data_IF_387050447523
#
_entry.id   IF_387050447523
#
_cell.length_a   1.000
_cell.length_b   1.000
_cell.length_c   1.000
_cell.angle_alpha   90.00
_cell.angle_beta   90.00
_cell.angle_gamma   90.00
#
_symmetry.space_group_name_H-M   'P 1'
#
loop_
_entity.id
_entity.type
_entity.pdbx_description
1 polymer ?
#
# COMPACT_ATOMS: atom_id res chain seq x y z
N UNK A 1 23.50 7.93 -39.86
CA UNK A 1 23.87 9.01 -39.01
C UNK A 1 22.40 10.30 -39.75
N UNK A 2 21.58 10.09 -38.56
CA UNK A 2 20.67 10.95 -38.86
C UNK A 2 21.01 12.17 -38.82
N UNK A 3 21.95 12.88 -38.67
CA UNK A 3 22.17 14.42 -38.84
C UNK A 3 22.07 15.36 -37.74
N UNK A 4 22.17 14.95 -36.89
CA UNK A 4 21.65 15.36 -35.72
C UNK A 4 20.12 15.80 -35.19
N UNK A 5 19.76 14.98 -35.79
CA UNK A 5 18.44 14.64 -35.39
C UNK A 5 17.63 14.82 -34.09
N UNK A 6 16.99 15.92 -33.91
CA UNK A 6 16.53 15.96 -31.61
C UNK A 6 15.30 14.72 -31.88
N UNK A 7 15.47 14.43 -31.19
CA UNK A 7 14.38 13.61 -30.12
C UNK A 7 14.27 12.46 -30.94
N UNK A 8 12.94 12.21 -31.52
CA UNK A 8 12.56 10.89 -31.92
C UNK A 8 13.39 10.29 -33.18
N UNK A 9 13.79 11.26 -33.99
CA UNK A 9 14.89 10.58 -35.18
C UNK A 9 16.37 9.40 -34.35
N UNK A 10 16.59 10.45 -33.00
CA UNK A 10 17.74 9.37 -32.31
C UNK A 10 17.20 7.91 -32.10
N UNK A 11 15.45 7.83 -32.13
CA UNK A 11 15.44 6.20 -31.50
C UNK A 11 15.32 5.33 -33.16
N UNK A 12 15.68 5.89 -34.35
CA UNK A 12 15.36 5.11 -35.28
C UNK A 12 15.86 3.62 -34.94
N UNK A 13 15.08 2.77 -35.52
CA UNK A 13 14.96 1.55 -35.74
C UNK A 13 15.63 0.16 -35.18
N UNK A 14 16.46 0.94 -34.74
CA UNK A 14 17.77 -0.23 -33.67
C UNK A 14 16.15 -0.37 -32.75
N UNK A 15 16.88 -1.82 -32.28
CA UNK A 15 15.83 -2.47 -30.88
C UNK A 15 16.61 -1.50 -29.88
N UNK A 16 15.88 -1.35 -28.67
CA UNK A 16 16.39 -0.95 -27.23
C UNK A 16 16.47 -1.94 -26.53
N UNK A 17 16.55 -3.31 -27.07
CA UNK A 17 16.60 -4.03 -25.89
C UNK A 17 15.30 -5.18 -25.83
N UNK A 18 15.52 -6.11 -24.83
CA UNK A 18 14.47 -6.67 -24.45
C UNK A 18 13.33 -6.83 -23.57
N UNK A 19 12.20 -6.92 -23.57
CA UNK A 19 11.39 -6.82 -22.21
C UNK A 19 11.64 -8.18 -21.13
N UNK A 20 12.34 -8.55 -20.24
CA UNK A 20 12.60 -9.32 -19.90
C UNK A 20 11.85 -10.27 -19.41
N UNK A 21 11.23 -10.62 -18.66
CA UNK A 21 10.32 -11.87 -18.37
C UNK A 21 9.37 -12.12 -19.69
N UNK A 22 8.99 -11.05 -20.45
CA UNK A 22 7.93 -11.21 -22.01
C UNK A 22 8.53 -11.76 -22.78
N UNK A 23 8.69 -13.54 -23.17
CA UNK A 23 9.05 -13.93 -23.80
C UNK A 23 10.28 -13.40 -24.92
N UNK A 24 11.19 -12.46 -24.50
CA UNK A 24 12.41 -11.85 -24.98
C UNK A 24 12.01 -11.44 -26.31
N UNK A 25 10.71 -10.65 -26.85
CA UNK A 25 10.77 -10.06 -27.44
C UNK A 25 11.42 -8.65 -27.43
N UNK A 26 11.75 -8.56 -28.83
CA UNK A 26 12.50 -6.78 -28.88
C UNK A 26 11.56 -5.65 -28.94
N UNK A 27 11.88 -4.81 -28.28
CA UNK A 27 11.67 -3.49 -28.02
C UNK A 27 11.61 -2.18 -29.48
N UNK A 28 10.77 -2.13 -30.06
CA UNK A 28 11.84 -1.46 -31.58
C UNK A 28 10.82 -0.11 -31.26
N UNK A 29 11.40 0.97 -31.98
CA UNK A 29 10.75 2.01 -32.09
C UNK A 29 9.91 2.10 -33.91
N UNK A 30 8.50 2.16 -33.68
CA UNK A 30 8.35 1.60 -34.92
C UNK A 30 7.73 2.75 -35.80
N UNK A 31 7.34 4.51 -35.25
CA UNK A 31 7.07 4.73 -36.25
C UNK A 31 6.90 6.70 -35.12
N UNK A 32 7.14 7.68 -35.73
CA UNK A 32 7.02 8.91 -35.32
C UNK A 32 5.81 9.28 -35.19
N UNK A 33 5.46 9.98 -34.32
CA UNK A 33 3.35 10.02 -34.13
C UNK A 33 3.19 11.27 -33.47
N UNK A 34 2.64 12.38 -33.77
CA UNK A 34 2.21 13.68 -33.31
C UNK A 34 0.96 13.24 -32.70
N UNK A 35 0.74 12.98 -31.04
CA UNK A 35 -0.10 12.75 -30.14
C UNK A 35 -0.56 14.07 -29.17
N UNK A 36 -1.84 13.75 -28.91
CA UNK A 36 -2.65 14.95 -28.13
C UNK A 36 -2.77 14.17 -26.91
N UNK A 37 -2.47 14.67 -25.71
CA UNK A 37 -3.27 14.21 -24.36
C UNK A 37 -3.71 15.08 -23.99
N UNK A 38 -4.16 15.39 -22.57
CA UNK A 38 -4.62 16.79 -21.64
C UNK A 38 -3.49 17.51 -21.34
N UNK A 39 -2.58 17.03 -21.29
CA UNK A 39 -1.49 17.68 -20.94
C UNK A 39 -0.70 18.39 -22.12
N UNK A 40 -1.15 18.73 -23.51
CA UNK A 40 -0.37 19.08 -24.60
C UNK A 40 -0.40 18.03 -25.67
N UNK A 41 0.20 18.87 -27.10
CA UNK A 41 0.78 18.02 -28.08
C UNK A 41 2.18 17.40 -28.38
N UNK A 42 2.41 16.51 -28.46
CA UNK A 42 4.04 15.88 -28.54
C UNK A 42 4.47 15.19 -29.81
N UNK A 43 5.38 15.39 -30.31
CA UNK A 43 5.81 14.66 -31.35
C UNK A 43 6.88 13.67 -30.61
N UNK A 44 5.95 12.39 -31.00
CA UNK A 44 6.22 11.05 -29.63
C UNK A 44 6.76 10.46 -31.14
N UNK A 45 7.76 9.33 -30.10
CA UNK A 45 7.90 8.29 -30.76
C UNK A 45 7.25 6.83 -30.18
N UNK A 46 6.49 5.97 -31.15
CA UNK A 46 6.17 4.91 -30.33
C UNK A 46 6.92 3.65 -30.62
N UNK A 47 6.95 3.17 -29.19
CA UNK A 47 7.76 2.16 -29.06
C UNK A 47 6.47 1.04 -29.34
N UNK A 48 7.21 -0.16 -30.09
CA UNK A 48 5.50 -1.22 -29.96
C UNK A 48 6.19 -2.37 -29.70
N UNK A 49 5.94 -3.98 -28.53
CA UNK A 49 5.90 -4.90 -28.40
C UNK A 49 5.14 -6.02 -28.48
N UNK A 50 4.94 -6.93 -29.24
CA UNK A 50 3.99 -8.24 -29.47
C UNK A 50 3.37 -8.92 -27.85
N UNK A 51 2.92 -8.69 -27.17
CA UNK A 51 2.53 -9.67 -26.16
C UNK A 51 1.41 -11.00 -26.26
N UNK A 52 1.53 -11.96 -27.26
CA UNK A 52 0.51 -12.64 -27.17
C UNK A 52 -0.13 -12.53 -28.93
N UNK A 53 -1.34 -12.39 -28.52
CA UNK A 53 -2.25 -11.55 -29.48
C UNK A 53 -2.51 -10.10 -29.61
N UNK A 54 -1.86 -9.62 -28.67
CA UNK A 54 -2.17 -7.99 -28.63
C UNK A 54 -0.71 -7.28 -28.91
N UNK A 55 -0.69 -6.07 -29.25
CA UNK A 55 0.37 -4.97 -29.19
C UNK A 55 -0.05 -4.33 -27.86
N UNK A 56 0.99 -4.11 -27.34
CA UNK A 56 1.47 -3.05 -26.27
C UNK A 56 2.07 -1.91 -27.12
N UNK A 57 1.99 -0.85 -26.49
CA UNK A 57 2.24 0.63 -27.09
C UNK A 57 2.60 1.34 -26.17
N UNK A 58 3.57 2.34 -26.65
CA UNK A 58 4.33 3.45 -25.26
C UNK A 58 4.46 4.84 -26.11
N UNK A 59 4.03 5.50 -26.13
CA UNK A 59 4.78 6.70 -26.66
C UNK A 59 5.53 7.51 -25.87
N UNK A 60 7.08 8.08 -26.06
CA UNK A 60 8.23 8.78 -25.60
C UNK A 60 8.37 9.91 -26.28
N UNK A 61 8.75 10.94 -25.26
CA UNK A 61 9.57 12.11 -26.02
C UNK A 61 10.91 12.19 -25.13
N UNK A 62 12.48 12.67 -26.49
CA UNK A 62 13.27 12.45 -25.94
C UNK A 62 13.48 13.95 -24.62
N UNK A 63 13.81 13.62 -23.76
CA UNK A 63 14.59 14.19 -22.43
C UNK A 63 13.21 14.52 -21.54
N UNK A 64 12.13 13.71 -21.65
CA UNK A 64 11.12 13.47 -20.97
C UNK A 64 11.16 12.65 -19.81
N UNK A 65 11.35 12.32 -18.43
CA UNK A 65 11.62 11.47 -17.32
C UNK A 65 10.15 10.29 -18.00
N UNK A 66 9.49 10.20 -18.39
CA UNK A 66 8.32 9.52 -18.23
C UNK A 66 7.93 9.20 -19.34
N UNK A 67 6.86 7.92 -20.11
CA UNK A 67 5.81 8.20 -21.40
C UNK A 67 4.98 8.98 -21.69
N UNK A 68 4.54 9.58 -22.27
CA UNK A 68 3.08 10.67 -22.54
C UNK A 68 1.88 9.73 -22.83
N UNK A 69 1.98 8.14 -23.20
CA UNK A 69 0.57 7.74 -22.80
C UNK A 69 1.14 6.24 -22.97
N UNK A 70 0.82 5.30 -22.71
CA UNK A 70 1.12 3.98 -22.27
C UNK A 70 -0.20 2.86 -23.01
N UNK A 71 -0.10 1.84 -23.66
CA UNK A 71 -1.14 0.96 -23.44
C UNK A 71 -0.41 -0.32 -23.40
N UNK A 72 -0.63 -0.80 -22.08
CA UNK A 72 0.56 -2.53 -22.25
C UNK A 72 -0.79 -3.50 -21.52
N UNK A 73 -0.33 -4.62 -22.38
CA UNK A 73 -1.32 -6.09 -22.36
C UNK A 73 -0.30 -7.05 -21.71
N UNK A 74 -0.94 -7.80 -20.44
CA UNK A 74 -0.69 -9.17 -19.83
C UNK A 74 -0.04 -10.13 -21.22
N UNK A 75 1.07 -10.72 -20.72
CA UNK A 75 1.18 -12.12 -21.22
C UNK A 75 0.38 -13.13 -21.28
N UNK A 76 0.00 -13.50 -21.61
CA UNK A 76 -1.30 -15.11 -21.78
C UNK A 76 -0.60 -15.84 -22.25
N UNK A 77 -0.44 -17.38 -22.29
CA UNK A 77 0.05 -18.59 -22.89
C UNK A 77 -0.94 -18.68 -24.39
N UNK A 78 -2.52 -18.24 -23.98
CA UNK A 78 -3.58 -18.82 -24.88
C UNK A 78 -4.41 -17.36 -24.88
N UNK A 79 -5.59 -16.70 -25.75
CA UNK A 79 -6.69 -16.32 -25.59
C UNK A 79 -6.25 -15.14 -26.22
N UNK A 80 -7.12 -14.02 -25.65
CA UNK A 80 -6.83 -12.26 -25.65
C UNK A 80 -6.02 -12.13 -24.85
N UNK A 81 -4.93 -11.40 -24.75
CA UNK A 81 -4.40 -10.51 -23.53
C UNK A 81 -5.57 -9.62 -22.90
N UNK A 82 -5.36 -9.58 -21.25
CA UNK A 82 -5.59 -8.30 -20.78
C UNK A 82 -4.92 -7.26 -21.08
N UNK A 83 -5.59 -5.93 -21.15
CA UNK A 83 -4.91 -4.91 -21.05
C UNK A 83 -4.25 -5.13 -19.25
N UNK A 84 -3.47 -4.81 -18.66
CA UNK A 84 -2.04 -4.84 -17.72
C UNK A 84 -2.11 -3.11 -17.23
N UNK A 85 -2.32 -2.16 -18.13
CA UNK A 85 -2.03 -0.78 -18.22
C UNK A 85 -2.31 -0.39 -19.07
N UNK A 86 -3.32 1.20 -18.65
CA UNK A 86 -3.03 2.32 -20.04
C UNK A 86 -3.59 3.70 -19.01
N UNK A 87 -2.54 4.46 -19.86
CA UNK A 87 -2.17 5.73 -19.23
C UNK A 87 -2.26 6.98 -20.19
N UNK A 88 -2.41 8.02 -19.84
CA UNK A 88 -2.41 9.51 -20.44
C UNK A 88 -1.40 10.64 -19.71
N UNK A 89 -0.94 11.30 -20.15
CA UNK A 89 -0.43 12.95 -19.18
C UNK A 89 -1.01 13.12 -19.43
N UNK A 90 -1.89 13.76 -17.85
CA UNK A 90 -3.06 14.54 -17.39
C UNK A 90 -2.25 16.39 -17.84
N UNK A 91 -0.74 16.53 -16.80
CA UNK A 91 -0.59 17.62 -16.31
C UNK A 91 0.89 17.12 -16.21
N UNK A 92 1.77 18.78 -16.70
CA UNK A 92 3.60 18.43 -16.35
C UNK A 92 3.92 19.30 -16.17
N UNK A 93 4.49 19.77 -15.19
CA UNK A 93 5.13 21.38 -14.67
C UNK A 93 6.38 20.70 -14.34
N UNK A 94 7.08 21.57 -14.80
CA UNK A 94 8.44 21.71 -14.58
C UNK A 94 8.95 22.96 -13.81
N UNK A 95 9.93 22.92 -12.61
CA UNK A 95 10.92 24.15 -12.01
C UNK A 95 9.40 24.25 -10.99
N UNK A 96 8.92 23.22 -10.59
CA UNK A 96 7.86 23.03 -9.15
C UNK A 96 9.11 23.56 -8.27
N UNK A 97 8.90 25.03 -7.38
CA UNK A 97 9.39 25.13 -6.39
C UNK A 97 9.11 24.71 -5.21
N UNK A 98 7.84 24.52 -5.11
CA UNK A 98 7.52 23.18 -4.04
C UNK A 98 6.78 22.23 -4.58
N UNK A 99 7.09 20.82 -4.20
CA UNK A 99 6.83 19.65 -4.37
C UNK A 99 5.13 19.88 -4.01
N UNK A 100 4.43 19.12 -5.29
CA UNK A 100 3.30 19.06 -4.87
C UNK A 100 2.91 18.25 -3.76
N UNK A 101 4.09 17.31 -3.48
CA UNK A 101 3.73 16.29 -2.54
C UNK A 101 5.07 16.49 -1.37
N UNK A 102 4.98 17.83 -1.21
CA UNK A 102 5.63 18.27 -0.07
C UNK A 102 4.72 18.15 1.27
N UNK A 103 3.51 18.22 1.44
CA UNK A 103 2.78 17.97 2.28
C UNK A 103 2.81 16.63 2.83
N UNK A 104 2.72 15.84 1.67
CA UNK A 104 2.95 14.31 1.96
C UNK A 104 4.17 13.96 2.41
N UNK A 105 5.68 14.20 1.95
CA UNK A 105 6.91 13.90 2.35
C UNK A 105 7.51 14.70 3.50
N UNK A 106 7.02 15.75 3.53
CA UNK A 106 7.00 16.46 5.41
C UNK A 106 6.09 15.92 6.50
N UNK A 107 6.24 14.75 6.46
CA UNK A 107 5.58 13.68 8.00
C UNK A 107 6.29 14.70 9.07
N UNK A 108 7.43 15.47 9.19
CA UNK A 108 8.13 15.65 10.03
C UNK A 108 7.61 17.84 10.49
N UNK A 109 6.64 18.22 9.33
CA UNK A 109 6.74 19.57 9.53
C UNK A 109 5.06 19.51 9.62
N UNK A 110 3.89 18.79 9.44
CA UNK A 110 2.69 18.26 9.41
C UNK A 110 2.14 18.29 11.32
N UNK A 111 2.11 19.88 11.72
CA UNK A 111 1.43 19.82 13.25
C UNK A 111 0.70 18.41 13.71
N UNK A 112 -0.07 18.20 13.25
CA UNK A 112 -0.87 16.89 13.12
C UNK A 112 0.05 15.89 13.51
N UNK A 113 0.97 15.12 13.04
CA UNK A 113 2.13 14.47 12.73
C UNK A 113 3.58 14.55 13.66
N UNK A 114 2.97 15.87 14.34
CA UNK A 114 4.42 16.38 15.06
C UNK A 114 5.07 15.07 16.46
N UNK A 115 4.20 14.52 16.87
CA UNK A 115 4.24 13.52 18.07
C UNK A 115 3.54 12.19 17.77
N UNK A 116 3.76 11.89 16.47
CA UNK A 116 3.60 10.73 15.95
C UNK A 116 4.84 9.74 15.87
N UNK A 117 4.58 8.57 16.45
CA UNK A 117 5.98 7.79 16.61
C UNK A 117 6.69 7.29 15.15
N UNK A 118 8.13 7.10 14.83
CA UNK A 118 7.93 6.75 13.77
C UNK A 118 8.21 5.46 12.80
N UNK A 119 7.78 5.15 11.69
CA UNK A 119 7.52 4.12 10.98
C UNK A 119 8.87 3.70 9.95
N UNK A 120 9.85 3.86 9.96
CA UNK A 120 10.74 3.77 9.32
C UNK A 120 11.33 2.06 9.31
N UNK A 121 11.56 1.52 10.18
CA UNK A 121 11.54 0.39 10.39
C UNK A 121 10.42 -0.57 10.91
N UNK A 122 10.19 -1.37 10.38
CA UNK A 122 9.53 -2.76 10.48
C UNK A 122 10.01 -3.40 11.35
N UNK A 123 10.05 -3.32 12.74
CA UNK A 123 10.43 -3.84 13.91
C UNK A 123 9.73 -4.62 14.55
N UNK A 124 8.21 -5.07 14.07
CA UNK A 124 7.58 -6.23 15.12
C UNK A 124 6.94 -6.85 13.71
N UNK A 125 6.50 -8.30 14.15
CA UNK A 125 6.15 -9.04 13.13
C UNK A 125 5.42 -10.28 14.29
N UNK A 126 4.68 -11.17 13.15
CA UNK A 126 3.82 -11.73 13.27
C UNK A 126 3.70 -13.02 12.69
N UNK A 127 3.85 -13.88 12.94
CA UNK A 127 3.65 -15.17 11.57
C UNK A 127 2.96 -16.34 11.98
N UNK A 128 1.96 -16.45 11.59
CA UNK A 128 1.32 -17.24 11.84
C UNK A 128 -0.17 -17.99 10.81
N UNK A 129 -0.17 -19.26 11.03
CA UNK A 129 -1.00 -19.46 9.79
C UNK A 129 -2.84 -18.75 9.74
N UNK A 130 -3.23 -18.68 8.87
CA UNK A 130 -4.87 -18.70 8.77
C UNK A 130 -5.47 -19.67 9.43
N UNK A 131 -6.77 -18.86 9.86
CA UNK A 131 -7.66 -19.90 10.98
C UNK A 131 -7.79 -21.09 10.45
N UNK A 132 -8.43 -21.51 8.76
CA UNK A 132 -8.53 -22.59 8.25
C UNK A 132 -7.16 -23.40 7.82
N UNK A 133 -5.84 -22.88 8.24
CA UNK A 133 -4.86 -23.34 7.61
C UNK A 133 -4.34 -23.21 6.19
N UNK A 134 -5.20 -22.36 5.46
CA UNK A 134 -5.05 -22.09 3.39
C UNK A 134 -3.78 -21.71 3.43
N UNK A 135 -3.30 -20.54 4.66
CA UNK A 135 -2.34 -20.02 4.27
C UNK A 135 -1.36 -19.77 5.51
N UNK A 136 0.05 -19.44 5.16
CA UNK A 136 1.06 -18.88 6.58
C UNK A 136 0.95 -17.51 5.90
N UNK A 137 0.99 -16.43 7.31
CA UNK A 137 1.09 -14.72 7.24
C UNK A 137 2.21 -14.68 7.87
N UNK A 138 3.06 -13.51 7.33
CA UNK A 138 4.18 -13.55 8.30
C UNK A 138 3.49 -11.55 8.32
N UNK A 139 3.39 -11.28 8.77
CA UNK A 139 2.53 -9.88 9.52
C UNK A 139 3.83 -8.93 9.76
N UNK A 140 4.81 -7.99 9.60
CA UNK A 140 5.07 -6.94 10.00
C UNK A 140 4.97 -5.83 9.88
N UNK A 141 4.65 -4.60 11.36
CA UNK A 141 4.66 -3.84 11.45
C UNK A 141 5.07 -2.21 12.29
N UNK A 142 4.56 -1.26 11.82
CA UNK A 142 5.24 -0.20 12.70
C UNK A 142 4.08 1.11 12.71
N UNK A 143 3.97 1.66 13.87
CA UNK A 143 5.33 1.91 15.20
C UNK A 143 4.47 -0.07 16.06
N UNK A 144 5.48 -0.21 16.82
CA UNK A 144 4.82 -1.35 18.22
C UNK A 144 3.73 -0.91 18.90
N UNK A 145 3.84 0.19 18.82
CA UNK A 145 2.35 0.80 19.01
C UNK A 145 1.84 1.83 18.66
N UNK A 146 0.72 1.13 17.82
CA UNK A 146 0.50 2.20 17.10
C UNK A 146 -0.74 3.21 18.12
N UNK A 147 -0.59 4.53 17.07
CA UNK A 147 -1.02 5.88 17.84
C UNK A 147 -2.06 5.76 16.88
N UNK A 148 -3.53 6.91 17.28
CA UNK A 148 -4.71 7.20 16.44
C UNK A 148 -4.10 8.24 16.01
N UNK A 149 -4.84 8.63 14.72
CA UNK A 149 -4.49 9.87 13.52
C UNK A 149 -3.16 9.59 13.21
N UNK A 150 -2.09 8.56 13.47
CA UNK A 150 -0.71 8.54 13.24
C UNK A 150 -0.01 7.52 12.01
N UNK A 151 0.60 7.81 11.68
CA UNK A 151 1.25 6.58 10.73
C UNK A 151 1.34 5.01 10.74
N UNK A 152 1.17 4.53 10.42
CA UNK A 152 1.39 2.98 10.82
C UNK A 152 1.64 2.69 9.55
N UNK A 153 2.64 1.85 9.23
CA UNK A 153 3.32 0.32 7.98
C UNK A 153 2.72 -0.73 8.47
N UNK A 154 2.63 -1.12 7.68
CA UNK A 154 2.46 -2.99 7.29
C UNK A 154 3.34 -3.58 5.96
N UNK A 155 4.01 -4.77 6.52
CA UNK A 155 3.89 -5.67 5.31
C UNK A 155 4.26 -7.06 5.68
N UNK A 156 3.06 -7.79 4.22
CA UNK A 156 2.58 -8.87 4.56
C UNK A 156 3.54 -9.51 3.63
N UNK A 157 4.08 -10.82 3.89
CA UNK A 157 4.58 -12.30 3.07
C UNK A 157 3.49 -13.03 3.55
N UNK A 158 2.86 -13.19 1.97
CA UNK A 158 1.53 -14.13 1.80
C UNK A 158 2.87 -15.92 1.51
N UNK A 159 2.52 -16.75 2.16
CA UNK A 159 3.75 -17.92 2.50
C UNK A 159 2.58 -19.19 2.12
N UNK A 160 3.37 -20.50 1.54
CA UNK A 160 2.79 -21.64 1.01
C UNK A 160 3.00 -22.04 3.03
N UNK A 161 1.55 -23.36 3.06
CA UNK A 161 1.14 -23.79 4.47
C UNK A 161 2.05 -24.53 4.44
N UNK A 162 3.04 -24.88 3.59
CA UNK A 162 3.86 -26.23 3.60
C UNK A 162 5.15 -25.75 3.66
N UNK A 163 5.68 -24.88 2.75
CA UNK A 163 6.99 -24.24 3.04
C UNK A 163 7.50 -22.58 3.71
N UNK A 164 7.62 -22.80 4.31
CA UNK A 164 7.22 -21.28 5.57
C UNK A 164 8.15 -20.08 4.65
N UNK A 165 9.01 -20.54 3.64
CA UNK A 165 10.29 -19.82 2.97
C UNK A 165 9.51 -19.53 1.72
N UNK A 166 8.21 -20.26 1.37
CA UNK A 166 8.00 -20.33 -0.03
C UNK A 166 6.69 -18.88 -0.52
N UNK A 167 7.00 -17.84 -1.17
CA UNK A 167 6.15 -16.80 -1.30
C UNK A 167 4.88 -17.76 -1.92
N UNK A 168 3.59 -16.78 -1.72
CA UNK A 168 2.55 -17.39 -3.03
C UNK A 168 2.25 -16.16 -4.23
N UNK A 169 1.96 -16.57 -4.93
CA UNK A 169 2.03 -15.80 -5.97
C UNK A 169 0.22 -15.28 -6.33
N UNK A 170 0.35 -14.00 -6.90
CA UNK A 170 -1.39 -13.78 -7.37
C UNK A 170 -2.34 -13.59 -6.26
N UNK A 171 -1.86 -13.10 -4.84
CA UNK A 171 -2.54 -13.21 -4.02
C UNK A 171 -3.70 -11.75 -3.75
N UNK A 172 -5.14 -12.25 -3.44
CA UNK A 172 -5.83 -11.11 -3.87
C UNK A 172 -6.47 -11.07 -2.27
N UNK A 173 -6.15 -10.09 -1.49
CA UNK A 173 -6.80 -9.99 -0.08
C UNK A 173 -7.23 -8.14 -0.15
N UNK A 174 -7.39 -8.11 1.78
CA UNK A 174 -7.67 -6.96 2.38
C UNK A 174 -6.69 -6.90 3.23
N UNK A 175 -6.87 -5.75 3.96
CA UNK A 175 -6.56 -5.20 5.64
C UNK A 175 -7.95 -4.82 5.64
N UNK A 176 -8.49 -5.73 6.61
CA UNK A 176 -10.17 -4.74 7.38
C UNK A 176 -9.83 -4.84 8.64
N UNK A 177 -10.39 -3.69 9.44
CA UNK A 177 -10.82 -3.76 10.82
C UNK A 177 -12.03 -4.29 11.22
N UNK A 178 -12.43 -5.11 11.69
CA UNK A 178 -13.82 -5.28 12.50
C UNK A 178 -13.95 -5.09 13.86
N UNK A 179 -15.04 -5.61 14.56
CA UNK A 179 -15.82 -5.52 15.75
C UNK A 179 -15.43 -6.77 16.14
N UNK A 180 -15.56 -6.06 17.76
CA UNK A 180 -15.19 -7.53 18.69
C UNK A 180 -15.74 -9.14 18.64
N UNK A 181 -16.85 -8.73 17.19
CA UNK A 181 -17.94 -9.84 17.73
C UNK A 181 -17.63 -10.17 15.87
N UNK A 182 -16.32 -9.61 15.18
CA UNK A 182 -16.33 -9.86 13.71
C UNK A 182 -17.23 -9.40 12.91
N UNK A 183 -17.84 -8.67 13.08
CA UNK A 183 -19.16 -8.17 12.23
C UNK A 183 -18.47 -7.60 10.47
N UNK A 184 -19.81 -8.36 9.87
CA UNK A 184 -19.54 -7.78 8.44
C UNK A 184 -20.90 -6.98 7.96
N UNK A 185 -20.61 -5.99 7.42
CA UNK A 185 -19.48 -5.49 6.58
C UNK A 185 -18.71 -4.93 7.95
N UNK A 186 -17.09 -4.57 7.70
CA UNK A 186 -16.36 -4.49 8.24
C UNK A 186 -16.03 -3.21 8.43
N UNK A 187 -15.62 -2.71 9.90
CA UNK A 187 -15.52 -0.77 10.01
C UNK A 187 -14.42 0.01 9.29
N UNK A 188 -13.81 -1.03 8.61
CA UNK A 188 -13.07 -0.56 8.00
C UNK A 188 -12.32 -1.19 6.82
N UNK A 189 -12.38 -0.81 5.46
CA UNK A 189 -10.99 -2.11 4.60
C UNK A 189 -10.30 -0.85 3.83
N UNK A 190 -9.31 -1.09 3.54
CA UNK A 190 -7.90 -0.74 2.88
C UNK A 190 -8.61 -0.47 1.34
N UNK A 191 -8.60 -1.64 1.08
CA UNK A 191 -8.79 -1.78 0.18
C UNK A 191 -9.75 -0.81 -0.49
N UNK A 192 -10.77 -0.67 -0.01
CA UNK A 192 -12.34 0.52 -0.40
C UNK A 192 -11.41 1.87 -0.13
N UNK A 193 -10.74 1.96 1.30
CA UNK A 193 -9.91 2.62 1.00
C UNK A 193 -9.26 3.66 0.03
N UNK A 194 -8.30 2.71 -1.28
CA UNK A 194 -7.51 2.85 -1.94
C UNK A 194 -8.81 2.94 -3.31
N UNK A 195 -9.84 2.69 -3.11
CA UNK A 195 -11.09 2.41 -4.83
C UNK A 195 -10.84 1.10 -5.23
N UNK A 196 -10.35 0.13 -4.25
CA UNK A 196 -10.69 -0.85 -5.21
C UNK A 196 -11.21 -1.72 -4.18
N UNK A 197 -11.72 -3.77 -4.62
CA UNK A 197 -12.79 -4.18 -4.23
C UNK A 197 -11.69 -5.22 -3.31
N UNK A 198 -10.71 -5.37 -3.46
CA UNK A 198 -9.27 -6.11 -3.14
C UNK A 198 -8.18 -5.48 -3.42
N UNK A 199 -6.86 -5.70 -2.18
CA UNK A 199 -5.50 -5.30 -2.63
C UNK A 199 -4.88 -6.16 -3.79
N UNK A 200 -3.74 -6.65 -4.27
CA UNK A 200 -3.19 -7.38 -5.11
C UNK A 200 -1.86 -7.46 -5.10
N UNK A 201 -1.29 -8.67 -4.55
CA UNK A 201 0.13 -8.67 -4.33
C UNK A 201 0.45 -10.15 -5.69
N UNK A 202 1.19 -9.74 -6.75
CA UNK A 202 1.46 -10.05 -7.58
C UNK A 202 2.80 -11.61 -6.90
N UNK A 203 3.51 -11.19 -6.01
CA UNK A 203 4.75 -12.01 -5.51
C UNK A 203 4.50 -12.62 -4.35
N UNK A 204 3.56 -12.23 -3.68
CA UNK A 204 3.37 -12.67 -2.38
C UNK A 204 3.83 -11.76 -1.19
N UNK A 205 4.48 -10.67 -1.59
CA UNK A 205 4.84 -9.59 -0.83
C UNK A 205 4.09 -8.19 -1.26
N UNK A 206 3.53 -7.89 0.22
CA UNK A 206 2.99 -6.20 -0.30
C UNK A 206 2.77 -5.59 0.97
N UNK A 207 3.24 -4.15 0.87
CA UNK A 207 3.01 -3.37 1.51
C UNK A 207 1.60 -2.18 1.70
N UNK A 208 1.74 -1.50 2.98
CA UNK A 208 0.27 -0.99 3.22
C UNK A 208 1.30 0.26 4.19
N UNK A 209 0.87 1.23 3.50
CA UNK A 209 0.97 2.81 4.49
C UNK A 209 -0.74 3.41 5.16
N UNK A 210 -1.00 3.19 6.23
CA UNK A 210 -2.25 3.87 6.33
C UNK A 210 -1.97 4.73 7.70
N UNK A 211 -3.31 5.62 7.73
CA UNK A 211 -3.62 6.06 9.37
C UNK A 211 -4.04 5.41 10.26
N UNK A 212 -4.03 5.28 11.45
CA UNK A 212 -4.89 4.79 12.47
C UNK A 212 -6.10 5.73 12.94
N UNK A 213 -7.03 4.86 12.21
CA UNK A 213 -8.32 5.96 12.60
C UNK A 213 -9.17 4.94 13.71
N UNK A 214 -8.58 4.07 14.39
CA UNK A 214 -9.01 3.42 15.26
C UNK A 214 -9.28 4.02 16.52
N UNK A 215 -10.17 4.07 17.39
CA UNK A 215 -9.73 4.91 18.94
C UNK A 215 -8.91 4.07 19.55
N UNK A 216 -8.78 4.60 20.63
CA UNK A 216 -7.73 3.86 21.52
C UNK A 216 -8.41 2.63 22.63
N UNK A 217 -7.57 1.62 22.52
CA UNK A 217 -7.90 0.79 22.91
C UNK A 217 -8.17 -0.82 21.88
N UNK A 218 -8.00 -1.87 22.60
CA UNK A 218 -8.19 -3.02 20.87
C UNK A 218 -8.83 -2.92 19.65
N UNK A 219 -7.79 -2.72 18.42
CA UNK A 219 -8.24 -2.94 17.34
C UNK A 219 -8.40 -4.36 16.66
N UNK A 220 -8.95 -5.13 15.79
CA UNK A 220 -8.99 -6.51 15.37
C UNK A 220 -8.49 -6.16 13.77
N UNK A 221 -7.13 -6.12 13.73
CA UNK A 221 -6.85 -6.30 12.48
C UNK A 221 -7.02 -7.61 11.54
N UNK A 222 -7.45 -7.87 10.70
CA UNK A 222 -7.70 -8.76 9.73
C UNK A 222 -7.12 -8.57 8.57
N UNK A 223 -5.98 -9.99 8.17
CA UNK A 223 -5.78 -9.71 6.95
C UNK A 223 -6.55 -10.94 6.09
N UNK A 224 -7.64 -10.48 5.23
CA UNK A 224 -8.57 -11.14 4.81
C UNK A 224 -8.44 -11.22 3.40
N UNK A 225 -7.65 -13.00 3.46
CA UNK A 225 -7.50 -13.42 2.27
C UNK A 225 -8.69 -14.16 0.50
N UNK A 226 -8.40 -13.18 0.10
CA UNK A 226 -9.78 -13.97 -1.13
C UNK A 226 -9.28 -15.15 -2.00
N UNK A 227 -8.17 -15.56 -1.60
CA UNK A 227 -7.55 -16.59 -2.39
C UNK A 227 -6.36 -15.83 -3.79
N UNK A 228 -6.06 -16.93 -4.35
CA UNK A 228 -5.13 -16.83 -5.41
C UNK A 228 -5.43 -16.86 -6.98
N UNK A 229 -5.42 -15.67 -7.53
CA UNK A 229 -5.76 -15.62 -8.54
C UNK A 229 -5.00 -14.39 -9.31
N UNK A 230 -4.80 -14.52 -10.90
CA UNK A 230 -4.68 -13.15 -11.75
C UNK A 230 -5.46 -11.97 -11.26
N UNK A 231 -5.02 -11.06 -11.25
CA UNK A 231 -6.01 -9.44 -11.30
C UNK A 231 -7.09 -9.59 -12.18
N UNK A 232 -8.42 -9.24 -11.22
CA UNK A 232 -9.46 -9.24 -11.93
C UNK A 232 -10.40 -10.63 -12.33
N UNK A 233 -9.41 -11.91 -11.63
CA UNK A 233 -10.21 -13.18 -12.15
C UNK A 233 -10.35 -14.05 -10.70
N UNK A 234 -11.55 -14.18 -10.65
CA UNK A 234 -12.32 -14.72 -9.38
C UNK A 234 -11.45 -15.93 -8.45
N UNK A 235 -10.81 -16.00 -7.46
CA UNK A 235 -10.14 -17.03 -6.77
C UNK A 235 -11.14 -18.32 -6.51
N UNK A 236 -9.86 -19.67 -7.28
CA UNK A 236 -10.74 -20.57 -6.73
C UNK A 236 -10.15 -21.16 -5.69
N UNK A 237 -8.94 -21.23 -4.79
CA UNK A 237 -8.29 -20.90 -3.69
C UNK A 237 -9.54 -20.79 -2.35
N UNK A 238 -8.77 -21.08 -1.42
CA UNK A 238 -9.58 -21.01 -0.56
C UNK A 238 -10.02 -19.61 -0.12
N UNK A 239 -10.75 -19.03 0.86
CA UNK A 239 -11.09 -17.49 1.56
C UNK A 239 -10.66 -18.08 2.96
N UNK A 240 -9.34 -17.73 3.17
CA UNK A 240 -9.32 -18.00 4.64
C UNK A 240 -8.54 -15.98 4.99
N UNK A 241 -8.39 -16.33 6.58
CA UNK A 241 -7.73 -14.78 7.35
C UNK A 241 -7.22 -15.39 8.74
N UNK A 242 -6.66 -13.82 8.76
CA UNK A 242 -5.64 -14.25 10.18
C UNK A 242 -5.98 -12.60 10.99
N UNK A 243 -6.07 -12.97 12.03
CA UNK A 243 -6.75 -11.77 13.20
C UNK A 243 -5.70 -11.72 14.06
N UNK A 244 -5.22 -10.09 13.95
CA UNK A 244 -4.14 -9.31 14.35
C UNK A 244 -4.66 -8.34 15.42
N UNK A 245 -4.41 -8.58 16.49
CA UNK A 245 -5.18 -7.61 17.64
C UNK A 245 -3.95 -6.49 18.22
N UNK A 246 -3.99 -5.48 17.94
CA UNK A 246 -3.08 -4.39 18.31
C UNK A 246 -3.94 -3.32 19.34
N UNK A 247 -3.06 -2.81 20.70
CA UNK A 247 -3.58 -1.70 21.09
C UNK A 247 -3.50 -0.27 20.37
N UNK A 248 -3.94 -0.06 20.61
CA UNK A 248 -4.15 1.47 19.99
C UNK A 248 -3.92 2.84 20.74
N UNK A 249 -2.68 3.54 20.87
CA UNK A 249 -2.93 4.26 22.28
C UNK A 249 -3.61 5.60 21.67
N UNK A 250 -3.91 6.72 22.39
CA UNK A 250 -4.39 7.79 22.41
C UNK A 250 -3.20 8.96 21.60
N UNK A 251 -3.59 9.61 20.66
CA UNK A 251 -2.42 10.66 20.32
C UNK A 251 -2.70 11.41 21.54
N UNK A 252 -1.33 11.71 21.96
CA UNK A 252 -1.34 13.10 22.99
C UNK A 252 -0.84 14.10 22.50
N UNK A 253 -2.58 14.63 22.74
CA UNK A 253 -2.13 16.34 21.60
C UNK A 253 -1.32 16.97 22.19
N UNK A 254 -0.89 18.38 21.86
CA UNK A 254 -0.15 19.51 21.76
C UNK A 254 -1.21 20.58 23.09
N UNK A 255 -0.59 20.53 23.91
CA UNK A 255 -0.62 21.45 25.26
C UNK A 255 -1.97 21.92 25.62
N UNK A 256 -2.46 20.66 26.10
CA UNK A 256 -3.17 20.98 27.59
C UNK A 256 -2.81 20.52 28.52
N UNK A 257 -1.74 20.71 29.45
CA UNK A 257 -1.22 20.35 31.07
C UNK A 257 -1.98 19.02 30.82
N UNK A 258 -0.41 17.87 31.25
CA UNK A 258 -1.06 16.28 31.15
C UNK A 258 -1.50 16.66 32.84
N UNK A 259 -2.35 17.07 33.16
CA UNK A 259 -3.29 16.50 34.11
C UNK A 259 -3.58 15.21 33.97
N UNK A 260 -2.82 14.28 34.33
CA UNK A 260 -3.20 12.77 34.33
C UNK A 260 -4.60 12.65 34.71
N UNK A 261 -5.49 12.16 33.71
CA UNK A 261 -6.76 11.81 33.80
C UNK A 261 -6.74 10.88 34.87
N UNK A 262 -6.21 10.86 36.02
CA UNK A 262 -6.29 10.03 37.09
C UNK A 262 -8.10 9.91 37.03
N UNK A 263 -8.25 8.52 37.04
CA UNK A 263 -10.11 8.48 37.12
C UNK A 263 -10.73 8.94 38.25
N UNK A 264 -11.49 9.34 38.47
CA UNK A 264 -12.20 10.19 39.95
C UNK A 264 -12.24 9.30 41.05
N UNK A 265 -12.54 8.21 41.00
CA UNK A 265 -11.86 7.38 41.96
C UNK A 265 -10.86 6.89 42.38
N UNK A 266 -9.82 6.96 41.60
CA UNK A 266 -8.62 6.75 42.19
C UNK A 266 -8.00 8.20 42.93
N UNK A 267 -8.64 9.31 42.12
CA UNK A 267 -8.29 10.62 43.01
C UNK A 267 -9.00 10.48 44.30
N UNK A 268 -10.16 10.12 44.15
CA UNK A 268 -11.15 10.16 45.91
C UNK A 268 -10.45 8.84 46.63
N UNK A 269 -9.63 7.84 46.10
CA UNK A 269 -9.27 6.99 47.23
C UNK A 269 -7.63 7.27 47.71
N UNK A 270 -7.11 7.98 46.45
CA UNK A 270 -5.97 8.56 47.29
C UNK A 270 -6.01 9.51 48.26
N UNK A 271 -7.45 10.79 48.21
CA UNK A 271 -8.01 11.97 49.09
C UNK A 271 -7.87 10.68 50.36
N UNK A 272 -9.26 9.89 50.24
CA UNK A 272 -9.05 9.02 51.75
C UNK A 272 -8.07 8.28 52.33
N UNK A 273 -6.83 8.31 51.75
CA UNK A 273 -5.72 7.45 52.47
C UNK A 273 -5.16 8.60 52.59
N UNK A 274 -5.17 9.83 51.73
CA UNK A 274 -3.87 11.01 52.46
C UNK A 274 -4.61 11.51 54.28
N UNK A 275 -5.90 11.83 54.15
CA UNK A 275 -6.89 12.32 54.89
C UNK A 275 -6.76 11.25 55.85
N UNK A 276 -6.30 9.87 56.22
CA UNK A 276 -6.58 8.90 57.16
C UNK A 276 -8.03 8.09 56.69
N UNK A 277 -8.97 8.47 56.01
CA UNK A 277 -10.24 8.01 56.02
C UNK A 277 -10.42 6.13 55.55
N UNK A 278 -9.03 6.04 54.97
CA UNK A 278 -8.91 4.06 54.94
C UNK A 278 -7.18 4.10 55.00
N UNK A 279 -7.36 2.70 54.77
CA UNK A 279 -5.76 2.33 55.56
C UNK A 279 -5.24 1.78 54.22
N UNK A 280 -3.88 1.18 54.49
CA UNK A 280 -2.79 1.33 53.26
C UNK A 280 -3.29 0.04 52.44
N UNK A 281 -4.02 -1.24 53.37
CA UNK A 281 -4.33 -2.62 52.86
C UNK A 281 -5.89 -1.55 52.37
N UNK A 282 -6.49 -1.75 52.17
CA UNK A 282 -7.87 -0.53 52.03
C UNK A 282 -8.01 0.27 50.66
N UNK A 283 -6.57 0.86 50.45
CA UNK A 283 -5.98 1.70 49.35
C UNK A 283 -5.64 0.81 48.57
N UNK A 284 -5.16 -0.39 48.80
CA UNK A 284 -3.83 -1.47 48.02
C UNK A 284 -5.67 -1.60 47.36
N UNK A 285 -6.24 -1.96 48.02
CA UNK A 285 -7.29 -3.12 47.18
C UNK A 285 -8.53 -2.68 46.68
N UNK A 286 -8.51 -1.00 46.40
CA UNK A 286 -9.79 -0.51 46.09
C UNK A 286 -9.26 0.07 44.74
#
# INVERSE_FOLDING_TARGET
DDGGAKGPKKFSQKSWGKIGNIGGEQIIPTSIEKITVKAGTYDTVLVTWKTGGAISKVWVVDGFPFPIKAQAYTHVSSGIPPPEYRFELLEYKQNVQQSPFANIISDATNPELKNCPKTDSLTTSIKKPTEQFSYQIHAYYSPEYPVQGCPMKWQFNFLSKYHDTEFLNQVQYDLIVVDDKFTLPPLRSIAKDQGYDYLYSPSGLSTIDMIVQQPPGTAHFVVYVYGLAPQGIVPSTPLDYLMIDLPISAKTGSSDNPSQNIPVWIKKNAGWWADGSIDDNSFVQG
#
